data_IF_421295763506
#
_entry.id   IF_421295763506
#
_cell.length_a   1.000
_cell.length_b   1.000
_cell.length_c   1.000
_cell.angle_alpha   90.00
_cell.angle_beta   90.00
_cell.angle_gamma   90.00
#
_symmetry.space_group_name_H-M   'P 1'
#
loop_
_entity.id
_entity.type
_entity.pdbx_description
1 polymer ?
#
# COMPACT_ATOMS: atom_id res chain seq x y z
N UNK A 1 0.36 8.35 12.19
CA UNK A 1 1.44 7.42 12.17
C UNK A 1 0.54 5.88 11.69
N UNK A 2 0.72 5.23 10.76
CA UNK A 2 0.24 4.44 10.18
C UNK A 2 0.52 3.10 10.68
N UNK A 3 -1.01 2.20 11.15
CA UNK A 3 -0.83 1.04 12.10
C UNK A 3 -1.17 -0.12 10.90
N UNK A 4 -0.47 0.13 9.78
CA UNK A 4 -0.46 -1.05 8.76
C UNK A 4 0.38 -1.90 9.09
N UNK A 5 0.17 -3.12 8.22
CA UNK A 5 1.68 -3.84 8.06
C UNK A 5 2.45 -2.79 7.14
N UNK A 6 3.69 -2.17 7.81
CA UNK A 6 4.40 -1.70 6.96
C UNK A 6 5.54 -2.38 5.91
N UNK A 7 5.22 -3.13 5.35
CA UNK A 7 5.41 -3.94 4.10
C UNK A 7 6.64 -3.66 3.59
N UNK A 8 6.75 -2.16 3.17
CA UNK A 8 7.87 -1.29 2.30
C UNK A 8 8.53 -0.64 3.42
N UNK A 9 8.32 -0.32 4.33
CA UNK A 9 8.76 0.93 5.58
C UNK A 9 8.11 1.70 5.85
N UNK A 10 8.80 2.80 6.96
CA UNK A 10 7.61 2.85 7.57
C UNK A 10 7.89 4.61 6.85
N UNK A 11 6.63 4.60 7.13
CA UNK A 11 6.69 6.09 6.40
C UNK A 11 4.27 6.47 6.18
N UNK A 12 4.43 7.16 5.43
CA UNK A 12 2.88 7.41 4.97
C UNK A 12 2.27 6.64 3.64
N UNK A 13 1.55 5.97 3.82
CA UNK A 13 1.15 5.02 2.62
C UNK A 13 0.21 6.03 1.39
N UNK A 14 0.29 5.99 0.27
CA UNK A 14 -0.41 6.57 -0.53
C UNK A 14 -0.82 5.70 -1.64
N UNK A 15 -2.10 4.97 -2.10
CA UNK A 15 -2.10 4.38 -3.50
C UNK A 15 -2.44 5.89 -4.60
N UNK A 16 -1.79 4.90 -5.63
CA UNK A 16 -1.71 5.74 -7.07
C UNK A 16 -3.06 5.86 -7.82
N UNK A 17 -4.00 4.64 -7.86
CA UNK A 17 -4.89 4.27 -7.96
C UNK A 17 -6.15 4.26 -6.83
N UNK A 18 -7.39 4.97 -7.19
CA UNK A 18 -8.47 4.95 -6.63
C UNK A 18 -8.99 4.03 -5.74
N UNK A 19 -9.22 2.62 -6.96
CA UNK A 19 -9.78 1.81 -6.48
C UNK A 19 -9.05 0.23 -5.19
N UNK A 20 -7.89 1.31 -5.58
CA UNK A 20 -6.88 0.20 -4.85
C UNK A 20 -6.94 0.98 -3.29
N UNK A 21 -7.06 2.29 -3.33
CA UNK A 21 -7.32 3.13 -1.91
C UNK A 21 -8.79 2.67 -0.95
N UNK A 22 -9.38 2.59 -1.97
CA UNK A 22 -10.77 2.18 -1.67
C UNK A 22 -11.15 0.98 -1.07
N UNK A 23 -10.05 -0.17 -1.75
CA UNK A 23 -10.07 -1.46 -0.80
C UNK A 23 -8.87 -1.43 0.29
N UNK A 24 -8.15 -0.65 0.44
CA UNK A 24 -7.63 0.02 1.78
C UNK A 24 -8.33 0.16 2.74
N UNK A 25 -9.05 1.39 2.00
CA UNK A 25 -10.23 1.58 2.86
C UNK A 25 -10.75 0.74 3.93
N UNK A 26 -11.56 -0.47 3.23
CA UNK A 26 -12.38 -1.50 3.61
C UNK A 26 -11.69 -2.59 4.36
N UNK A 27 -9.90 -2.58 3.98
CA UNK A 27 -9.45 -3.61 5.13
C UNK A 27 -9.19 -3.35 6.50
N UNK A 28 -8.75 -1.71 6.23
CA UNK A 28 -7.66 -0.92 7.16
C UNK A 28 -8.66 -1.12 8.53
N UNK A 29 -10.03 -0.57 8.54
CA UNK A 29 -11.10 -0.85 9.69
C UNK A 29 -10.99 -1.90 10.63
N UNK A 30 -11.25 -2.59 9.42
CA UNK A 30 -11.48 -4.27 10.03
C UNK A 30 -10.42 -4.91 10.50
N UNK A 31 -9.07 -4.64 10.29
CA UNK A 31 -8.28 -5.25 10.39
C UNK A 31 -8.09 -4.44 12.58
N UNK A 32 -8.01 -3.21 12.26
CA UNK A 32 -8.15 -2.40 13.71
C UNK A 32 -8.95 -3.30 14.77
N UNK A 33 -10.50 -3.23 14.00
CA UNK A 33 -12.03 -3.70 14.78
C UNK A 33 -11.43 -5.03 15.22
N UNK A 34 -10.95 -6.47 14.22
CA UNK A 34 -10.21 -7.27 14.25
C UNK A 34 -9.51 -7.51 15.41
N UNK A 35 -8.28 -6.93 15.43
CA UNK A 35 -7.60 -6.40 16.59
C UNK A 35 -7.44 -6.37 17.80
N UNK A 36 -8.66 -5.32 18.44
CA UNK A 36 -9.23 -4.76 19.02
C UNK A 36 -10.16 -5.43 19.74
N UNK A 37 -10.93 -6.10 18.77
CA UNK A 37 -12.32 -6.84 19.72
C UNK A 37 -11.60 -8.56 19.78
N UNK A 38 -11.09 -8.64 18.80
CA UNK A 38 -10.55 -10.38 18.88
C UNK A 38 -9.84 -10.81 19.59
N UNK A 39 -8.63 -9.89 19.89
CA UNK A 39 -7.52 -9.61 20.96
C UNK A 39 -8.13 -9.49 22.38
N UNK A 40 -8.94 -8.95 22.81
CA UNK A 40 -9.75 -8.49 23.56
C UNK A 40 -10.56 -8.62 24.28
N UNK A 41 -11.31 -9.71 23.41
CA UNK A 41 -12.23 -10.85 24.07
C UNK A 41 -12.61 -11.80 23.72
N UNK A 42 -12.90 -12.41 25.28
CA UNK A 42 -13.06 -14.33 25.02
C UNK A 42 -13.13 -14.70 23.85
N UNK A 43 -12.67 -15.84 23.28
CA UNK A 43 -13.20 -16.18 21.88
C UNK A 43 -14.97 -16.93 21.80
N UNK A 44 -15.01 -17.05 22.97
CA UNK A 44 -16.84 -17.38 23.60
C UNK A 44 -17.74 -16.09 23.93
N UNK A 45 -17.27 -14.77 24.05
CA UNK A 45 -18.14 -13.80 23.85
C UNK A 45 -19.42 -14.01 23.02
N UNK A 46 -20.52 -13.95 24.08
CA UNK A 46 -21.58 -13.86 23.76
C UNK A 46 -22.04 -12.56 23.06
N UNK A 47 -23.06 -12.15 22.11
CA UNK A 47 -23.56 -10.67 21.94
C UNK A 47 -24.42 -10.07 22.62
N UNK A 48 -24.74 -10.49 23.64
CA UNK A 48 -24.72 -10.25 25.18
C UNK A 48 -24.37 -9.67 26.55
N UNK A 49 -22.93 -10.15 25.99
CA UNK A 49 -21.78 -9.57 26.90
C UNK A 49 -21.24 -7.92 26.27
N UNK A 50 -21.02 -8.20 24.81
CA UNK A 50 -20.70 -7.00 24.18
C UNK A 50 -21.63 -5.98 24.26
N UNK A 51 -22.88 -6.31 24.28
CA UNK A 51 -23.69 -5.38 24.31
C UNK A 51 -24.00 -4.47 25.43
N UNK A 52 -23.68 -5.38 26.89
CA UNK A 52 -23.15 -4.89 28.31
C UNK A 52 -21.76 -4.20 28.22
N UNK A 53 -20.93 -4.31 27.86
CA UNK A 53 -19.95 -3.67 27.59
C UNK A 53 -19.82 -2.55 26.93
N UNK A 54 -20.72 -2.44 25.80
CA UNK A 54 -20.91 -0.97 24.76
C UNK A 54 -21.74 -0.44 25.40
N UNK A 55 -22.89 -0.70 26.41
CA UNK A 55 -23.28 0.09 27.34
C UNK A 55 -22.90 0.90 28.82
N UNK A 56 -21.72 -0.07 29.02
CA UNK A 56 -20.66 0.43 29.97
C UNK A 56 -19.96 1.36 29.52
N UNK A 57 -20.18 1.48 28.17
CA UNK A 57 -19.03 2.39 27.31
C UNK A 57 -17.27 2.13 27.23
N UNK A 58 -16.89 0.30 27.09
CA UNK A 58 -15.98 0.12 27.23
C UNK A 58 -15.48 0.25 25.59
N UNK A 59 -16.35 0.69 24.43
CA UNK A 59 -15.81 0.55 23.46
C UNK A 59 -15.54 1.87 22.31
N UNK A 60 -14.83 2.18 21.51
CA UNK A 60 -14.80 2.99 20.39
C UNK A 60 -16.14 3.46 20.03
N UNK A 61 -16.84 4.58 19.24
CA UNK A 61 -18.09 5.08 18.74
C UNK A 61 -17.97 3.89 17.39
N UNK A 62 -16.98 3.88 16.96
CA UNK A 62 -16.49 2.60 15.42
C UNK A 62 -17.01 1.32 15.83
N UNK A 63 -16.94 0.92 17.13
CA UNK A 63 -16.91 -0.35 17.60
C UNK A 63 -18.29 -0.49 18.20
N UNK A 64 -18.94 0.40 18.36
CA UNK A 64 -20.13 0.84 19.28
C UNK A 64 -21.12 0.47 17.91
N UNK A 65 -20.81 1.03 16.98
CA UNK A 65 -21.69 0.83 15.50
C UNK A 65 -21.60 -0.14 14.96
N UNK A 66 -20.54 -1.40 14.97
CA UNK A 66 -20.77 -2.79 14.84
C UNK A 66 -21.64 -3.77 15.73
N UNK A 67 -21.42 -3.24 17.01
CA UNK A 67 -21.76 -4.01 17.62
C UNK A 67 -23.54 -4.03 17.69
N UNK A 68 -23.87 -2.27 17.56
CA UNK A 68 -25.12 -2.03 17.16
C UNK A 68 -25.46 -2.65 15.97
N UNK A 69 -25.16 -2.82 14.84
CA UNK A 69 -25.53 -3.42 13.78
C UNK A 69 -25.69 -4.67 14.06
N UNK A 70 -24.90 -5.80 14.53
CA UNK A 70 -24.90 -7.25 14.79
C UNK A 70 -26.32 -7.44 15.45
N UNK A 71 -26.28 -6.69 16.82
CA UNK A 71 -27.88 -6.79 17.17
C UNK A 71 -28.77 -6.67 16.78
N UNK A 72 -29.03 -6.06 15.42
CA UNK A 72 -29.94 -6.01 14.90
C UNK A 72 -29.91 -7.20 13.28
N UNK A 73 -28.69 -8.01 13.22
CA UNK A 73 -28.57 -8.75 11.96
C UNK A 73 -28.97 -9.93 12.63
N UNK A 74 -29.65 -11.25 11.83
CA UNK A 74 -29.78 -12.34 12.51
C UNK A 74 -28.40 -12.84 11.94
N UNK A 75 -27.22 -13.33 12.62
CA UNK A 75 -26.25 -13.75 12.28
C UNK A 75 -26.33 -14.98 12.51
N UNK A 76 -27.52 -16.39 12.24
CA UNK A 76 -27.78 -17.39 12.24
C UNK A 76 -26.54 -18.05 11.47
N UNK A 77 -25.94 -18.82 12.12
CA UNK A 77 -25.04 -19.39 11.73
C UNK A 77 -23.43 -19.33 11.94
N UNK A 78 -23.32 -18.55 12.96
CA UNK A 78 -21.94 -18.14 13.55
C UNK A 78 -22.11 -18.37 14.42
N UNK A 79 -21.06 -18.79 15.56
CA UNK A 79 -21.14 -19.50 16.76
C UNK A 79 -21.03 -18.32 17.48
N UNK A 80 -20.09 -17.43 17.38
CA UNK A 80 -19.64 -16.27 18.25
C UNK A 80 -19.94 -15.02 17.04
N UNK A 81 -19.98 -13.63 17.74
CA UNK A 81 -20.26 -12.50 17.11
C UNK A 81 -18.47 -12.26 16.41
N UNK A 82 -17.61 -13.15 16.62
CA UNK A 82 -16.05 -12.53 15.81
C UNK A 82 -16.23 -13.20 14.80
N UNK A 83 -16.93 -14.36 14.66
CA UNK A 83 -17.01 -15.33 13.15
C UNK A 83 -18.21 -14.46 12.56
N UNK A 84 -19.21 -14.14 13.01
CA UNK A 84 -19.83 -12.95 11.78
C UNK A 84 -19.37 -11.49 11.57
N UNK A 85 -18.73 -11.06 12.60
CA UNK A 85 -17.76 -9.76 12.34
C UNK A 85 -16.63 -10.12 10.67
N UNK A 86 -16.03 -11.70 10.72
CA UNK A 86 -15.30 -11.89 10.02
C UNK A 86 -15.27 -12.15 8.71
N UNK A 87 -17.14 -13.16 8.90
CA UNK A 87 -17.94 -13.13 7.55
C UNK A 87 -18.31 -12.18 7.08
N UNK A 88 -18.59 -10.96 7.60
CA UNK A 88 -19.28 -9.50 6.96
C UNK A 88 -17.78 -9.25 6.01
N UNK A 89 -16.86 -9.38 6.07
CA UNK A 89 -15.75 -8.83 5.39
C UNK A 89 -15.75 -10.11 4.16
N UNK A 90 -15.60 -11.62 4.28
CA UNK A 90 -15.50 -12.29 3.60
C UNK A 90 -16.69 -12.04 1.99
N UNK A 91 -15.71 -11.77 1.39
CA UNK A 91 -16.49 -11.50 -0.34
C UNK A 91 -17.46 -12.84 -0.44
N UNK A 92 -16.97 -14.25 0.08
CA UNK A 92 -16.86 -15.85 -0.11
C UNK A 92 -17.94 -16.44 1.19
N UNK A 93 -18.91 -15.99 1.40
CA UNK A 93 -19.84 -17.33 2.28
C UNK A 93 -20.83 -17.30 1.22
N UNK A 94 -20.67 -18.75 0.75
CA UNK A 94 -22.07 -19.22 0.03
C UNK A 94 -23.70 -19.26 0.81
N UNK A 95 -23.45 -19.01 2.04
CA UNK A 95 -24.71 -19.17 2.28
C UNK A 95 -25.44 -18.06 3.74
N UNK A 96 -24.57 -16.73 3.97
CA UNK A 96 -25.13 -15.72 4.68
C UNK A 96 -24.60 -14.39 3.92
N UNK A 97 -25.64 -13.04 3.68
CA UNK A 97 -25.76 -12.19 3.86
C UNK A 97 -25.63 -10.94 4.16
N UNK A 98 -24.37 -10.45 5.01
CA UNK A 98 -24.86 -9.74 6.47
C UNK A 98 -25.58 -8.23 5.76
N UNK A 99 -26.36 -7.99 6.60
CA UNK A 99 -27.32 -6.45 6.37
C UNK A 99 -26.10 -5.38 5.91
N UNK A 100 -27.09 -4.19 4.87
CA UNK A 100 -26.35 -3.26 4.30
C UNK A 100 -25.63 -2.38 5.83
N UNK A 101 -26.61 -2.31 7.14
CA UNK A 101 -26.15 -2.27 8.04
C UNK A 101 -25.10 -2.67 8.51
N UNK A 102 -24.67 -3.86 8.70
CA UNK A 102 -23.55 -4.31 9.49
C UNK A 102 -22.21 -3.93 8.35
N UNK A 103 -22.74 -4.36 7.03
CA UNK A 103 -21.58 -3.69 6.02
C UNK A 103 -20.74 -2.05 6.03
N UNK A 104 -21.84 -1.39 6.13
CA UNK A 104 -22.01 0.28 6.13
C UNK A 104 -20.96 0.33 7.62
N UNK A 105 -21.59 -0.04 8.67
CA UNK A 105 -20.82 0.39 10.22
C UNK A 105 -19.32 0.07 10.06
N UNK A 106 -19.13 -1.45 9.61
CA UNK A 106 -17.65 -2.15 9.38
C UNK A 106 -16.93 -1.01 8.53
N UNK A 107 -17.35 -0.56 7.51
CA UNK A 107 -16.77 0.50 6.21
C UNK A 107 -16.75 1.60 6.40
N UNK A 108 -17.39 1.89 7.75
CA UNK A 108 -17.57 3.33 8.05
C UNK A 108 -16.54 4.39 8.91
N UNK A 109 -15.12 3.06 9.33
CA UNK A 109 -14.46 3.74 10.10
C UNK A 109 -13.15 4.36 9.78
N UNK A 110 -12.95 4.74 7.84
CA UNK A 110 -11.94 5.35 7.23
C UNK A 110 -13.06 6.31 6.54
N UNK A 111 -11.48 7.48 6.62
CA UNK A 111 -12.20 8.68 4.96
C UNK A 111 -10.83 8.31 4.31
N UNK A 112 -11.47 8.52 2.70
CA UNK A 112 -11.06 8.58 1.35
C UNK A 112 -10.24 9.66 1.84
N UNK A 113 -9.17 9.99 1.32
CA UNK A 113 -8.39 11.52 0.97
C UNK A 113 -7.69 11.57 -0.30
N UNK A 114 -7.88 12.35 -0.94
CA UNK A 114 -6.95 12.16 -2.50
C UNK A 114 -6.24 13.72 -2.06
N UNK A 115 -5.05 13.48 -2.60
CA UNK A 115 -3.74 14.30 -2.69
C UNK A 115 -3.16 14.39 -3.69
N UNK A 116 -2.58 15.71 -3.78
CA UNK A 116 -1.57 16.06 -5.14
C UNK A 116 -0.26 15.84 -4.07
N UNK A 117 0.57 14.89 -4.81
CA UNK A 117 2.12 14.77 -4.59
C UNK A 117 3.01 15.04 -5.74
N UNK A 118 3.40 16.24 -5.48
CA UNK A 118 3.97 16.77 -6.61
C UNK A 118 5.48 15.96 -6.95
N UNK A 119 5.27 16.16 -8.47
CA UNK A 119 5.78 15.22 -9.28
C UNK A 119 7.34 15.07 -9.54
N UNK A 120 8.31 16.47 -9.12
CA UNK A 120 9.22 16.92 -8.59
C UNK A 120 10.20 16.25 -7.62
N UNK A 121 9.12 15.55 -6.71
CA UNK A 121 9.44 14.67 -5.68
C UNK A 121 9.36 13.41 -5.46
N UNK A 122 8.37 13.02 -6.98
CA UNK A 122 8.05 11.35 -7.34
C UNK A 122 9.16 10.98 -8.03
N UNK A 123 10.06 11.74 -8.53
CA UNK A 123 11.48 11.65 -9.33
C UNK A 123 12.68 11.33 -8.08
N UNK A 124 12.62 11.55 -7.30
CA UNK A 124 13.96 11.32 -5.87
C UNK A 124 13.06 9.89 -5.33
N UNK A 125 11.80 9.31 -5.59
CA UNK A 125 11.06 8.36 -4.93
C UNK A 125 12.15 7.27 -5.19
N UNK A 126 12.60 6.19 -4.63
CA UNK A 126 13.39 4.77 -4.82
C UNK A 126 12.11 4.24 -5.39
N UNK A 127 12.56 3.87 -6.79
CA UNK A 127 11.90 2.73 -7.09
C UNK A 127 12.07 1.12 -6.55
N UNK A 128 10.84 0.76 -6.29
CA UNK A 128 11.50 -0.72 -5.47
C UNK A 128 11.39 -1.91 -6.27
N UNK A 129 10.70 -1.76 -7.15
CA UNK A 129 10.60 -2.52 -8.29
C UNK A 129 11.52 -2.56 -9.52
N UNK A 130 12.42 -1.38 -9.91
CA UNK A 130 13.38 -1.15 -10.64
C UNK A 130 14.72 -1.67 -9.82
N UNK A 131 15.20 -1.68 -11.43
CA UNK A 131 16.45 -2.05 -11.29
C UNK A 131 17.47 -1.21 -10.62
N UNK A 132 18.68 -0.91 -9.92
CA UNK A 132 20.01 0.48 -9.56
C UNK A 132 19.79 0.96 -11.26
N UNK A 133 20.03 0.48 -12.09
CA UNK A 133 20.43 1.09 -13.78
C UNK A 133 18.86 1.64 -13.92
N UNK A 134 17.91 1.74 -13.98
CA UNK A 134 16.93 2.23 -14.35
C UNK A 134 16.58 3.75 -13.24
N UNK A 135 17.05 3.59 -11.92
CA UNK A 135 16.74 4.73 -11.11
C UNK A 135 16.82 6.15 -11.67
N UNK A 136 16.59 7.31 -11.37
CA UNK A 136 17.05 8.87 -11.41
C UNK A 136 18.29 8.70 -11.39
N UNK A 137 18.57 9.92 -12.11
CA UNK A 137 20.28 10.12 -11.18
C UNK A 137 20.77 10.68 -9.74
N UNK A 138 19.81 10.81 -9.33
CA UNK A 138 19.19 11.91 -7.99
C UNK A 138 19.39 10.82 -6.97
N UNK A 139 18.51 9.15 -7.54
CA UNK A 139 18.21 8.36 -6.62
C UNK A 139 19.90 7.48 -6.69
N UNK A 140 20.65 7.34 -7.78
CA UNK A 140 21.96 6.55 -8.06
C UNK A 140 22.64 7.49 -7.26
N UNK A 141 22.72 8.45 -7.45
CA UNK A 141 24.01 9.44 -6.54
C UNK A 141 23.94 9.16 -5.01
N UNK A 142 22.36 9.21 -4.34
CA UNK A 142 21.67 9.02 -3.24
C UNK A 142 22.31 7.57 -2.79
N UNK A 143 22.23 6.61 -3.52
CA UNK A 143 22.61 5.11 -2.94
C UNK A 143 23.88 5.36 -2.91
N UNK A 144 24.85 5.92 -4.22
CA UNK A 144 26.26 5.90 -3.66
C UNK A 144 26.57 6.34 -2.57
N UNK A 145 26.40 7.52 -1.98
CA UNK A 145 26.50 8.35 -0.93
C UNK A 145 26.50 7.21 0.40
N UNK A 146 25.18 6.77 0.39
CA UNK A 146 24.34 5.34 1.51
C UNK A 146 25.73 4.12 1.40
N UNK A 147 25.86 3.88 0.12
CA UNK A 147 26.92 3.03 0.35
C UNK A 147 28.42 2.74 0.79
N UNK A 148 28.90 4.17 0.50
CA UNK A 148 30.06 4.63 1.15
C UNK A 148 30.09 4.82 2.43
N UNK A 149 28.93 5.52 3.02
CA UNK A 149 29.27 5.61 4.06
C UNK A 149 28.71 3.98 5.23
N UNK A 150 28.26 3.11 4.97
CA UNK A 150 27.86 1.92 5.35
C UNK A 150 29.17 1.03 5.33
N UNK A 151 29.61 0.90 4.19
CA UNK A 151 30.07 -0.24 3.54
C UNK A 151 32.11 0.25 3.42
N UNK A 152 32.26 1.44 4.71
CA UNK A 152 33.26 2.34 4.91
C UNK A 152 34.48 1.40 5.47
N UNK A 153 34.00 -0.02 6.13
CA UNK A 153 34.75 -1.14 7.27
C UNK A 153 35.03 -2.45 6.23
N UNK A 154 35.47 -1.99 4.53
CA UNK A 154 36.69 -2.87 4.13
C UNK A 154 36.30 -3.37 3.04
N UNK A 155 35.01 -3.35 2.60
CA UNK A 155 34.73 -3.96 1.15
C UNK A 155 33.60 -2.64 0.31
N UNK A 156 34.42 -1.98 -0.11
CA UNK A 156 34.36 -0.71 -1.30
C UNK A 156 33.97 -1.42 -2.40
N UNK A 157 32.64 -1.60 -2.91
CA UNK A 157 32.32 -2.06 -4.31
C UNK A 157 31.79 -0.47 -4.40
N UNK A 158 32.32 -0.09 -5.74
CA UNK A 158 32.04 1.33 -6.04
C UNK A 158 30.15 1.16 -6.85
N UNK A 159 29.80 2.32 -6.69
CA UNK A 159 28.15 2.25 -8.33
C UNK A 159 28.41 1.79 -9.06
N UNK A 160 29.32 1.55 -9.55
CA UNK A 160 30.05 1.52 -10.73
C UNK A 160 29.50 -0.16 -11.01
N UNK A 161 30.42 -0.50 -10.14
CA UNK A 161 31.05 -2.13 -9.52
C UNK A 161 29.68 -2.69 -9.53
N UNK A 162 28.80 -2.29 -8.68
CA UNK A 162 27.34 -2.72 -8.15
C UNK A 162 26.54 -2.66 -9.21
N UNK A 163 26.12 -1.66 -10.08
CA UNK A 163 25.20 -1.51 -11.67
C UNK A 163 25.76 -2.87 -12.68
N UNK A 164 27.23 -2.61 -12.75
CA UNK A 164 27.60 -3.94 -13.73
C UNK A 164 27.65 -5.36 -13.17
N UNK A 165 27.92 -5.57 -12.25
CA UNK A 165 28.13 -6.99 -11.65
C UNK A 165 26.61 -7.23 -11.32
N UNK A 166 26.16 -6.53 -9.82
CA UNK A 166 24.55 -7.30 -9.48
C UNK A 166 23.52 -6.45 -10.02
N UNK A 167 23.36 -5.28 -10.44
CA UNK A 167 22.24 -3.98 -10.90
C UNK A 167 21.49 -4.02 -9.63
N UNK A 168 21.23 -4.09 -8.34
CA UNK A 168 20.52 -4.47 -7.57
C UNK A 168 19.37 -3.78 -7.72
N UNK A 169 17.91 -4.49 -7.41
CA UNK A 169 16.27 -3.72 -7.37
C UNK A 169 16.35 -2.89 -6.41
N UNK A 170 15.27 -1.39 -6.33
CA UNK A 170 15.03 -0.96 -5.06
C UNK A 170 14.88 -1.71 -3.82
N UNK A 171 14.17 -2.62 -3.59
CA UNK A 171 13.68 -3.62 -3.20
C UNK A 171 15.38 -4.14 -2.18
N UNK A 172 16.29 -4.81 -3.23
CA UNK A 172 17.45 -5.47 -2.49
C UNK A 172 18.49 -4.01 -1.56
N UNK A 173 18.34 -2.91 -2.17
CA UNK A 173 19.12 -1.88 -1.98
C UNK A 173 18.21 -1.78 -0.93
N UNK A 174 16.90 -1.70 -0.10
CA UNK A 174 16.29 -1.16 1.07
C UNK A 174 16.58 -2.55 2.27
N UNK A 175 16.43 -3.53 1.78
CA UNK A 175 16.99 -4.65 2.61
C UNK A 175 18.14 -4.60 2.81
N UNK A 176 19.30 -4.66 1.84
CA UNK A 176 20.87 -4.59 1.93
C UNK A 176 21.00 -3.75 3.42
N UNK A 177 20.64 -2.17 2.94
CA UNK A 177 20.90 -1.13 4.21
C UNK A 177 20.71 -1.55 5.48
N UNK A 178 19.39 -2.55 5.45
CA UNK A 178 18.50 -2.69 6.90
C UNK A 178 19.68 -4.16 7.48
N UNK A 179 19.70 -4.80 6.54
CA UNK A 179 20.59 -5.84 7.21
C UNK A 179 21.57 -5.79 7.96
N UNK A 180 23.07 -5.03 6.96
CA UNK A 180 24.09 -4.22 7.31
C UNK A 180 24.48 -3.90 8.80
N UNK A 181 23.26 -3.18 9.54
CA UNK A 181 23.45 -2.57 10.32
C UNK A 181 22.42 -2.89 11.92
N UNK A 182 21.61 -3.88 11.11
CA UNK A 182 20.70 -4.48 12.36
C UNK A 182 19.21 -2.97 12.47
N UNK A 183 19.30 -1.94 11.15
CA UNK A 183 18.05 -1.13 11.53
C UNK A 183 16.77 -1.84 11.04
N UNK A 184 16.23 -0.87 12.34
CA UNK A 184 14.51 -0.65 11.88
C UNK A 184 14.28 -0.20 11.00
N UNK A 185 12.95 -0.21 10.31
CA UNK A 185 12.30 0.18 8.96
C UNK A 185 12.49 1.72 8.99
N UNK A 186 11.97 2.30 10.47
CA UNK A 186 11.84 3.88 10.55
C UNK A 186 13.69 4.17 10.64
N UNK A 187 14.65 3.83 10.52
CA UNK A 187 16.17 3.98 10.45
C UNK A 187 16.13 4.27 9.10
N UNK A 188 15.82 3.25 8.30
CA UNK A 188 16.43 2.72 6.92
C UNK A 188 15.51 4.13 6.24
N UNK A 189 14.11 4.62 6.71
CA UNK A 189 13.71 5.30 5.87
C UNK A 189 14.12 6.93 6.26
N UNK A 190 14.72 7.14 7.72
CA UNK A 190 15.35 8.33 8.36
C UNK A 190 16.80 8.26 7.08
N UNK A 191 17.37 7.44 6.78
CA UNK A 191 18.71 7.30 6.50
C UNK A 191 18.60 7.96 4.67
N UNK A 192 17.64 7.03 4.44
CA UNK A 192 17.28 7.02 2.68
C UNK A 192 17.00 8.85 2.77
N UNK A 193 15.53 9.00 3.55
CA UNK A 193 15.70 10.99 3.69
C UNK A 193 16.59 11.92 3.57
N UNK A 194 17.70 11.27 4.84
CA UNK A 194 18.89 12.61 4.56
C UNK A 194 19.93 12.23 3.82
N UNK A 195 19.84 11.39 3.03
CA UNK A 195 20.43 11.06 1.75
C UNK A 195 19.73 11.77 0.43
N UNK A 196 18.69 12.43 0.56
CA UNK A 196 17.87 12.92 -0.50
C UNK A 196 16.60 11.90 -1.07
N UNK A 197 16.40 10.77 -1.06
CA UNK A 197 15.37 9.88 -0.90
C UNK A 197 14.28 9.83 0.40
N UNK A 198 13.17 10.58 -0.68
CA UNK A 198 12.25 11.42 0.35
C UNK A 198 10.68 9.84 0.82
N UNK A 199 11.15 8.82 0.01
CA UNK A 199 10.35 7.74 -0.38
C UNK A 199 10.31 6.89 -1.00
N UNK A 200 9.56 6.05 -1.62
CA UNK A 200 9.78 4.75 -2.20
C UNK A 200 8.59 4.92 -3.02
N UNK A 201 8.56 4.26 -4.28
CA UNK A 201 7.77 3.70 -4.94
C UNK A 201 7.53 2.22 -5.45
N UNK A 202 6.27 1.88 -5.68
CA UNK A 202 5.88 0.15 -6.09
C UNK A 202 4.82 -0.07 -6.66
N UNK A 203 5.02 -1.46 -7.41
CA UNK A 203 3.76 -1.67 -7.95
C UNK A 203 3.11 -2.22 -7.17
N UNK A 204 1.84 -2.05 -6.99
CA UNK A 204 0.63 -2.66 -6.62
C UNK A 204 0.59 -4.24 -6.64
N UNK A 205 0.02 -4.72 -6.10
CA UNK A 205 -0.14 -5.93 -5.89
C UNK A 205 -0.34 -7.08 -6.91
N UNK A 206 -2.02 -6.23 -7.61
CA UNK A 206 -2.55 -6.43 -8.75
C UNK A 206 -1.62 -6.08 -10.25
N UNK A 207 -1.02 -4.94 -10.25
CA UNK A 207 0.03 -4.34 -10.85
C UNK A 207 1.15 -5.34 -11.40
N UNK A 208 1.09 -6.20 -10.68
CA UNK A 208 2.62 -6.81 -11.02
C UNK A 208 2.30 -8.20 -11.68
N UNK A 209 2.54 -7.47 -13.30
CA UNK A 209 2.15 -8.61 -14.57
C UNK A 209 3.13 -9.30 -14.79
N UNK A 210 3.64 -10.19 -15.01
CA UNK A 210 4.81 -10.75 -15.90
C UNK A 210 4.31 -10.59 -17.15
N UNK A 211 4.67 -9.85 -17.92
CA UNK A 211 4.97 -9.23 -18.71
C UNK A 211 6.14 -9.56 -19.77
N UNK A 212 5.69 -10.75 -20.96
CA UNK A 212 6.54 -10.94 -21.77
C UNK A 212 6.21 -10.76 -23.29
N UNK A 213 7.18 -9.94 -24.15
CA UNK A 213 6.59 -9.84 -25.67
C UNK A 213 7.10 -10.63 -26.36
N UNK A 214 6.59 -10.91 -27.94
CA UNK A 214 7.02 -11.22 -28.82
C UNK A 214 6.81 -10.97 -30.31
N UNK A 215 7.39 -11.20 -31.51
CA UNK A 215 7.32 -10.45 -32.78
C UNK A 215 5.86 -11.07 -33.16
N UNK A 216 5.51 -10.93 -34.02
CA UNK A 216 4.09 -11.11 -34.45
C UNK A 216 4.36 -10.98 -36.14
N UNK A 217 4.18 -11.97 -37.18
CA UNK A 217 4.84 -12.55 -38.84
C UNK A 217 4.78 -11.08 -39.25
N UNK A 218 3.68 -10.22 -38.91
CA UNK A 218 3.44 -9.07 -39.16
C UNK A 218 4.96 -7.96 -38.81
N UNK A 219 5.84 -7.92 -37.91
CA UNK A 219 6.62 -7.60 -38.04
C UNK A 219 6.40 -6.64 -36.69
N UNK A 220 5.51 -6.41 -36.24
CA UNK A 220 5.10 -6.26 -34.85
C UNK A 220 5.04 -6.49 -33.45
N UNK A 221 5.01 -6.06 -32.35
CA UNK A 221 5.14 -6.80 -30.81
C UNK A 221 3.99 -6.78 -30.33
N UNK A 222 3.94 -8.14 -29.82
CA UNK A 222 3.27 -8.38 -29.11
C UNK A 222 3.58 -8.62 -27.46
N UNK A 223 2.98 -8.10 -26.80
CA UNK A 223 3.41 -7.93 -25.50
C UNK A 223 2.14 -8.39 -24.61
N UNK A 224 2.22 -9.71 -24.03
CA UNK A 224 1.10 -10.84 -23.03
C UNK A 224 1.51 -10.93 -21.79
N UNK A 225 0.18 -11.22 -20.94
CA UNK A 225 1.17 -11.63 -19.52
C UNK A 225 1.28 -13.13 -19.61
N UNK A 226 2.65 -13.54 -19.42
CA UNK A 226 3.18 -14.73 -19.09
C UNK A 226 2.15 -15.70 -18.27
N UNK A 227 1.26 -15.32 -17.77
CA UNK A 227 0.55 -16.12 -16.61
C UNK A 227 -0.80 -16.10 -17.16
N UNK A 228 -1.39 -15.31 -17.56
CA UNK A 228 -2.84 -15.02 -18.45
C UNK A 228 -2.30 -14.45 -20.62
N UNK A 229 -1.83 -15.39 -20.95
CA UNK A 229 -1.53 -15.42 -22.31
C UNK A 229 -2.41 -14.18 -23.28
N UNK A 230 -4.25 -14.48 -22.76
CA UNK A 230 -5.32 -13.44 -23.47
C UNK A 230 -5.29 -12.22 -23.04
N UNK A 231 -4.40 -11.88 -21.60
CA UNK A 231 -4.20 -10.67 -21.90
C UNK A 231 -3.00 -10.04 -22.55
N UNK A 232 -3.60 -9.57 -23.59
CA UNK A 232 -2.19 -9.30 -24.33
C UNK A 232 -2.91 -8.07 -25.36
N UNK A 233 -1.70 -6.93 -26.00
CA UNK A 233 -1.77 -5.90 -26.39
C UNK A 233 -0.60 -5.93 -27.89
N UNK A 234 -0.50 -5.50 -28.81
CA UNK A 234 -0.01 -5.29 -29.98
C UNK A 234 0.20 -3.59 -30.05
N UNK A 235 1.43 -3.81 -30.32
CA UNK A 235 2.84 -2.53 -30.14
C UNK A 235 3.51 -2.38 -31.89
N UNK A 236 3.73 -1.06 -32.62
CA UNK A 236 3.61 -1.43 -34.35
C UNK A 236 5.64 -1.37 -33.72
N UNK A 237 6.24 -1.07 -32.67
CA UNK A 237 7.68 -0.92 -32.48
C UNK A 237 8.15 -1.66 -31.19
N UNK A 238 9.47 -2.08 -30.98
CA UNK A 238 10.00 -2.44 -29.64
C UNK A 238 9.87 -1.79 -28.83
N UNK A 239 10.33 -0.66 -28.75
CA UNK A 239 10.00 1.19 -28.09
C UNK A 239 8.92 0.92 -27.31
N UNK A 240 7.72 1.11 -28.29
CA UNK A 240 6.27 1.22 -28.13
C UNK A 240 5.74 0.06 -26.78
N UNK A 241 6.32 -1.06 -26.99
CA UNK A 241 6.62 -2.58 -26.00
C UNK A 241 7.05 -2.08 -25.06
N UNK A 242 8.42 -1.89 -25.30
CA UNK A 242 8.92 -1.57 -23.72
C UNK A 242 8.21 -0.55 -22.85
N UNK A 243 7.89 0.42 -23.55
CA UNK A 243 7.58 1.70 -22.88
C UNK A 243 6.14 1.45 -22.28
N UNK A 244 5.19 0.50 -22.75
CA UNK A 244 3.59 0.11 -22.01
C UNK A 244 4.19 -0.84 -20.94
N UNK A 245 5.40 -1.37 -21.28
CA UNK A 245 6.08 -2.63 -20.13
C UNK A 245 6.31 -1.84 -18.70
N UNK A 246 6.75 -1.04 -19.28
CA UNK A 246 7.57 -0.23 -17.79
C UNK A 246 6.75 1.00 -17.55
N UNK A 247 5.54 1.21 -18.09
CA UNK A 247 4.70 2.13 -17.61
C UNK A 247 3.48 1.34 -16.93
N UNK A 248 3.54 0.10 -17.18
CA UNK A 248 2.15 -0.69 -17.04
C UNK A 248 2.06 -0.61 -15.69
N UNK A 249 0.85 -0.83 -15.10
CA UNK A 249 0.50 -1.09 -13.52
C UNK A 249 0.31 0.36 -12.97
N UNK A 250 -0.26 0.30 -11.82
CA UNK A 250 -0.61 1.64 -11.09
C UNK A 250 0.45 1.42 -9.81
N UNK A 251 0.95 2.66 -8.96
CA UNK A 251 2.19 2.42 -7.87
C UNK A 251 1.42 2.92 -7.20
N UNK A 252 1.71 2.83 -5.73
CA UNK A 252 1.65 3.15 -4.48
C UNK A 252 3.21 3.99 -3.99
N UNK A 253 2.38 4.70 -2.99
CA UNK A 253 4.21 5.52 -2.71
C UNK A 253 4.19 5.92 -1.41
N UNK A 254 5.18 5.33 -0.56
CA UNK A 254 5.40 5.55 1.02
C UNK A 254 6.38 6.82 1.06
N UNK A 255 5.63 7.79 2.01
CA UNK A 255 6.67 8.81 1.76
C UNK A 255 6.87 9.02 3.49
N UNK A 256 8.47 9.33 3.37
CA UNK A 256 8.63 9.81 4.98
C UNK A 256 9.65 10.91 5.18
N UNK A 257 9.88 11.31 4.39
CA UNK A 257 10.10 13.21 3.95
C UNK A 257 9.10 13.99 4.77
N UNK A 258 9.23 14.75 5.54
CA UNK A 258 8.28 15.87 6.54
C UNK A 258 8.26 16.61 5.56
N UNK A 259 9.39 17.32 5.12
CA UNK A 259 9.08 18.64 4.46
C UNK A 259 8.09 18.19 2.19
N UNK A 260 8.39 17.04 1.95
CA UNK A 260 7.35 16.27 0.93
C UNK A 260 5.86 16.31 1.44
N UNK A 261 5.52 15.45 2.99
CA UNK A 261 4.16 15.47 3.43
C UNK A 261 3.86 16.78 3.24
N UNK A 262 4.83 17.84 4.19
CA UNK A 262 4.28 19.30 4.52
C UNK A 262 4.13 20.27 2.95
N UNK A 263 4.36 19.59 1.00
CA UNK A 263 4.42 20.13 0.28
C UNK A 263 2.86 19.60 -0.50
N UNK A 264 2.22 18.03 0.85
CA UNK A 264 1.23 17.41 -0.02
C UNK A 264 -0.12 17.82 -0.17
N UNK A 265 -0.78 18.24 -1.27
CA UNK A 265 -2.20 19.41 -1.13
C UNK A 265 -3.14 18.10 -0.95
N UNK A 266 -4.35 18.06 -0.40
CA UNK A 266 -5.22 17.53 0.00
C UNK A 266 -6.13 18.05 -0.85
N UNK A 267 -6.93 17.30 -1.99
CA UNK A 267 -7.75 18.30 -3.03
C UNK A 267 -9.11 17.41 -2.58
N UNK A 268 -9.38 16.18 -1.78
CA UNK A 268 -10.66 15.55 -2.15
C UNK A 268 -10.54 15.25 -0.77
N UNK A 269 -12.09 14.90 0.26
CA UNK A 269 -12.30 14.02 1.07
C UNK A 269 -13.42 13.22 0.48
N UNK A 270 -13.44 11.76 0.71
CA UNK A 270 -14.74 10.94 0.57
C UNK A 270 -15.11 11.15 -1.23
N UNK A 271 -14.48 11.74 -2.16
CA UNK A 271 -15.08 12.24 -3.19
C UNK A 271 -15.39 13.57 -3.29
N UNK A 272 -15.67 13.99 -2.26
CA UNK A 272 -15.73 15.48 -2.34
C UNK A 272 -14.54 16.67 -2.32
N UNK A 273 -14.60 17.17 -3.46
CA UNK A 273 -13.47 18.43 -3.62
C UNK A 273 -13.88 19.50 -2.09
N UNK A 274 -12.40 20.00 -1.62
CA UNK A 274 -11.90 20.45 -1.03
C UNK A 274 -12.60 22.31 -1.30
N UNK A 275 -12.44 22.26 -3.01
CA UNK A 275 -12.84 23.80 -3.48
C UNK A 275 -14.68 23.85 -3.18
N UNK A 276 -15.16 22.98 -2.78
CA UNK A 276 -16.51 23.64 -2.97
C UNK A 276 -17.00 23.60 -0.79
N UNK A 277 -15.94 23.07 0.00
CA UNK A 277 -16.19 22.86 1.59
C UNK A 277 -15.92 24.47 1.72
N UNK A 278 -14.74 25.19 0.62
CA UNK A 278 -14.40 26.47 1.43
C UNK A 278 -15.04 27.92 1.06
N UNK A 279 -16.11 27.29 0.25
CA UNK A 279 -17.00 27.76 -0.50
C UNK A 279 -18.69 28.14 0.04
N UNK A 280 -18.24 26.91 1.43
CA UNK A 280 -19.65 26.94 1.97
C UNK A 280 -20.23 27.31 3.29
N UNK A 281 -19.65 29.02 3.29
CA UNK A 281 -19.77 29.23 4.85
C UNK A 281 -20.82 30.67 4.31
#
# INVERSE_FOLDING_TARGET
EGEGAQAFGWGRYDAGDRAVAEDYQKYLPFKDIKKSFLEELPEDASIEELLELRDAGHFSKSQEAVISALEKDDFLGFDNPAGAISAAYSKNLDNWDPSDELRAAVNSSGHLYKHDLPDTDIEKYLDYDAPLSEQTDSVKEAVGRIYDKVYDRGYRMTMRQLMEGEDPTGKEIYRRIGTYDKRHDSDISRMLAKEGIPGLKYLDGNSRVSWARTATPDNKMKVYDFNNPSNSQIFDTVTQADDFIKNSGTRNYVTWDQEVLDRMKLLERDGVSLKFLETGA
#
